data_IF_115200743160
#
_entry.id   IF_115200743160
#
_cell.length_a   1.000
_cell.length_b   1.000
_cell.length_c   1.000
_cell.angle_alpha   90.00
_cell.angle_beta   90.00
_cell.angle_gamma   90.00
#
_symmetry.space_group_name_H-M   'P 1'
#
loop_
_entity.id
_entity.type
_entity.pdbx_description
1 polymer ?
#
# COMPACT_ATOMS: atom_id res chain seq x y z
N UNK A 1 6.70 9.24 32.95
CA UNK A 1 5.93 9.94 33.26
C UNK A 1 5.49 10.94 31.81
N UNK A 2 6.47 11.59 31.80
CA UNK A 2 6.90 12.73 30.37
C UNK A 2 6.67 11.50 28.72
N UNK A 3 7.25 10.78 28.85
CA UNK A 3 7.23 9.72 27.58
C UNK A 3 5.45 9.33 27.24
N UNK A 4 4.87 8.77 28.17
CA UNK A 4 3.90 8.45 28.32
C UNK A 4 2.87 9.56 27.92
N UNK A 5 3.03 10.90 28.64
CA UNK A 5 2.11 12.19 27.88
C UNK A 5 2.26 12.41 26.65
N UNK A 6 3.69 11.95 25.93
CA UNK A 6 4.23 12.62 24.61
C UNK A 6 4.03 11.58 23.55
N UNK A 7 3.77 10.37 24.13
CA UNK A 7 3.26 9.42 23.23
C UNK A 7 1.44 9.72 23.00
N UNK A 8 0.50 10.20 24.17
CA UNK A 8 -0.61 10.19 23.78
C UNK A 8 -1.19 11.41 23.04
N UNK A 9 -0.64 12.56 23.28
CA UNK A 9 -0.10 14.03 22.60
C UNK A 9 -0.16 13.40 21.19
N UNK A 10 1.44 12.90 20.83
CA UNK A 10 1.57 12.41 19.57
C UNK A 10 0.41 11.55 19.05
N UNK A 11 -0.35 10.68 19.54
CA UNK A 11 -1.55 9.48 19.37
C UNK A 11 -2.73 10.68 19.01
N UNK A 12 -2.87 11.72 19.55
CA UNK A 12 -4.17 12.20 19.42
C UNK A 12 -4.26 13.37 17.88
N UNK A 13 -3.25 14.00 18.05
CA UNK A 13 -2.55 14.60 16.96
C UNK A 13 -2.67 13.91 15.38
N UNK A 14 -1.99 12.64 15.56
CA UNK A 14 -2.36 11.64 14.33
C UNK A 14 -3.83 11.25 14.12
N UNK A 15 -4.45 10.92 15.08
CA UNK A 15 -6.01 11.01 14.90
C UNK A 15 -6.93 11.88 14.49
N UNK A 16 -6.53 13.67 14.62
CA UNK A 16 -6.50 14.53 14.05
C UNK A 16 -6.61 14.77 13.04
N UNK A 17 -5.61 14.45 12.15
CA UNK A 17 -5.08 14.81 11.13
C UNK A 17 -5.20 13.47 9.89
N UNK A 18 -6.44 12.84 10.25
CA UNK A 18 -7.13 11.43 9.69
C UNK A 18 -7.88 12.20 8.93
N UNK A 19 -8.47 11.52 7.79
CA UNK A 19 -9.29 11.86 6.53
C UNK A 19 -11.06 11.96 7.69
N UNK A 20 -11.54 12.70 7.16
CA UNK A 20 -13.13 12.86 7.58
C UNK A 20 -13.81 11.90 7.31
N UNK A 21 -14.01 10.95 8.39
CA UNK A 21 -15.47 9.85 7.88
C UNK A 21 -16.25 10.11 6.93
N UNK A 22 -16.82 11.23 7.74
CA UNK A 22 -18.14 11.31 6.73
C UNK A 22 -18.36 11.89 5.69
N UNK A 23 -17.06 12.65 6.01
CA UNK A 23 -17.27 13.55 4.42
C UNK A 23 -16.54 12.27 3.10
N UNK A 24 -16.07 11.21 3.34
CA UNK A 24 -15.78 10.23 2.38
C UNK A 24 -16.88 9.02 2.11
N UNK A 25 -17.41 8.86 3.51
CA UNK A 25 -18.86 8.59 3.41
C UNK A 25 -19.83 9.31 1.87
N UNK A 26 -19.77 10.24 2.06
CA UNK A 26 -20.55 11.30 0.95
C UNK A 26 -19.73 11.39 -0.36
N UNK A 27 -18.35 11.46 -0.38
CA UNK A 27 -17.54 11.41 -1.40
C UNK A 27 -17.68 10.24 -2.34
N UNK A 28 -17.45 8.72 -1.41
CA UNK A 28 -17.35 7.90 -2.31
C UNK A 28 -18.80 6.91 -2.06
N UNK A 29 -20.39 7.45 -1.87
CA UNK A 29 -21.47 7.61 -2.28
C UNK A 29 -21.84 5.70 -1.13
N UNK A 30 -20.92 6.06 0.16
CA UNK A 30 -21.19 4.91 1.39
C UNK A 30 -22.25 5.43 2.70
N UNK A 31 -22.79 4.34 2.52
CA UNK A 31 -23.63 4.40 4.20
C UNK A 31 -23.35 3.64 5.28
N UNK A 32 -23.43 4.38 6.67
CA UNK A 32 -23.18 3.70 7.48
C UNK A 32 -23.63 2.08 7.96
N UNK A 33 -24.92 2.00 7.23
CA UNK A 33 -25.56 0.64 7.22
C UNK A 33 -24.51 -0.26 6.35
N UNK A 34 -24.48 0.02 5.10
CA UNK A 34 -23.23 -0.55 4.10
C UNK A 34 -21.69 -1.09 5.26
N UNK A 35 -21.25 0.16 6.04
CA UNK A 35 -20.01 -0.31 6.74
C UNK A 35 -20.30 -1.20 8.00
N UNK A 36 -21.68 -1.06 8.43
CA UNK A 36 -22.39 -2.15 10.09
C UNK A 36 -22.46 -3.67 9.11
N UNK A 37 -22.98 -3.98 7.90
CA UNK A 37 -23.23 -4.83 7.08
C UNK A 37 -21.68 -5.70 6.69
N UNK A 38 -21.04 -4.88 6.35
CA UNK A 38 -19.45 -5.43 6.53
C UNK A 38 -18.58 -5.74 7.90
N UNK A 39 -18.92 -5.22 8.53
CA UNK A 39 -18.86 -5.35 9.51
C UNK A 39 -19.29 -6.78 10.54
N UNK A 40 -20.20 -6.93 10.36
CA UNK A 40 -21.26 -8.17 10.78
C UNK A 40 -20.86 -9.73 9.73
N UNK A 41 -20.61 -9.30 8.44
CA UNK A 41 -19.86 -10.16 7.62
C UNK A 41 -19.18 -10.71 7.92
N UNK A 42 -17.59 -10.06 8.39
CA UNK A 42 -16.28 -10.17 8.88
C UNK A 42 -16.11 -10.71 10.64
N UNK A 43 -17.54 -10.60 11.20
CA UNK A 43 -17.47 -11.48 12.54
C UNK A 43 -17.23 -13.08 12.69
N UNK A 44 -17.53 -13.43 11.55
CA UNK A 44 -17.18 -15.38 10.72
C UNK A 44 -15.66 -15.39 10.26
N UNK A 45 -14.81 -14.32 10.47
CA UNK A 45 -13.90 -14.58 9.77
C UNK A 45 -12.76 -14.65 10.64
N UNK A 46 -11.58 -15.97 10.63
CA UNK A 46 -11.23 -15.62 11.58
C UNK A 46 -9.70 -15.53 11.21
N UNK A 47 -9.56 -14.62 10.09
CA UNK A 47 -8.08 -14.15 9.60
C UNK A 47 -8.20 -12.45 9.80
N UNK A 48 -9.12 -12.25 9.31
CA UNK A 48 -9.29 -10.60 9.32
C UNK A 48 -9.01 -10.32 11.06
N UNK A 49 -8.65 -9.36 11.82
CA UNK A 49 -8.86 -8.13 12.85
C UNK A 49 -10.39 -8.26 13.06
N UNK A 50 -10.89 -8.26 14.11
CA UNK A 50 -12.25 -7.87 14.45
C UNK A 50 -12.17 -6.61 15.34
N UNK A 51 -11.34 -5.58 15.40
CA UNK A 51 -10.55 -4.40 16.02
C UNK A 51 -10.42 -3.76 15.09
N UNK A 52 -10.79 -3.84 13.61
CA UNK A 52 -10.76 -2.31 12.65
C UNK A 52 -11.87 -1.68 12.60
N UNK A 53 -11.59 -0.44 12.38
CA UNK A 53 -12.09 0.96 12.95
C UNK A 53 -12.91 1.09 11.45
N UNK A 54 -14.03 1.64 11.24
CA UNK A 54 -14.77 2.11 10.18
C UNK A 54 -14.29 2.70 9.08
N UNK A 55 -13.27 3.67 9.39
CA UNK A 55 -12.14 4.13 8.99
C UNK A 55 -11.56 3.44 7.30
N UNK A 56 -11.46 2.15 8.82
CA UNK A 56 -10.02 1.40 7.62
C UNK A 56 -10.91 0.23 6.61
N UNK A 57 -12.52 -0.13 6.84
CA UNK A 57 -13.46 -0.85 6.59
C UNK A 57 -14.02 -0.10 5.06
N UNK A 58 -14.26 1.12 5.09
CA UNK A 58 -14.56 1.70 3.88
C UNK A 58 -13.63 1.78 3.05
N UNK A 59 -12.25 1.58 2.98
CA UNK A 59 -11.85 1.42 1.73
C UNK A 59 -11.77 0.25 0.68
N UNK A 60 -12.13 -1.09 1.48
CA UNK A 60 -12.37 -2.26 0.58
C UNK A 60 -13.85 -1.93 0.20
N UNK A 61 -14.74 -1.14 0.93
CA UNK A 61 -16.16 -0.84 0.23
C UNK A 61 -16.31 -0.08 -0.88
N UNK A 62 -14.94 0.55 -0.90
CA UNK A 62 -14.86 1.70 -2.19
C UNK A 62 -14.45 0.77 -3.20
N UNK A 63 -13.18 -0.35 -3.06
CA UNK A 63 -12.69 -0.65 -4.56
C UNK A 63 -13.71 -1.26 -4.86
N UNK A 64 -15.05 -2.02 -4.31
CA UNK A 64 -15.97 -2.60 -5.23
C UNK A 64 -17.50 -2.03 -5.15
N UNK A 65 -17.28 -0.92 -5.36
CA UNK A 65 -18.65 -0.34 -5.35
C UNK A 65 -19.80 -0.30 -4.28
N UNK A 66 -19.20 -0.76 -3.09
CA UNK A 66 -20.40 -0.94 -1.99
C UNK A 66 -20.69 -2.77 -1.96
N UNK A 67 -20.06 -3.40 -3.09
CA UNK A 67 -20.47 -4.55 -2.89
C UNK A 67 -19.66 -5.47 -1.63
N UNK A 68 -20.33 -5.80 -0.66
CA UNK A 68 -20.32 -6.45 0.71
C UNK A 68 -19.18 -7.67 0.44
N UNK A 69 -19.93 -8.58 -0.25
CA UNK A 69 -19.57 -9.63 -0.68
C UNK A 69 -17.98 -9.79 -1.16
N UNK A 70 -17.39 -9.16 -1.73
CA UNK A 70 -16.27 -8.79 -2.68
C UNK A 70 -15.30 -8.24 -1.42
N UNK A 71 -15.56 -7.23 -0.92
CA UNK A 71 -15.02 -6.30 0.22
C UNK A 71 -14.39 -7.11 1.03
N UNK A 72 -15.94 -7.91 1.63
CA UNK A 72 -15.02 -9.31 2.46
C UNK A 72 -14.26 -9.99 2.33
N UNK A 73 -14.30 -10.54 0.71
CA UNK A 73 -13.58 -10.81 0.11
C UNK A 73 -12.14 -10.83 0.07
N UNK A 74 -11.42 -9.37 -0.24
CA UNK A 74 -10.72 -8.84 -0.25
C UNK A 74 -9.59 -8.55 0.55
N UNK A 75 -10.42 -8.19 1.98
CA UNK A 75 -10.09 -7.29 3.21
C UNK A 75 -9.23 -9.17 3.69
N UNK A 76 -10.42 -10.24 3.70
CA UNK A 76 -9.25 -11.82 3.92
C UNK A 76 -8.01 -11.85 3.48
N UNK A 77 -8.15 -11.68 2.06
CA UNK A 77 -7.03 -11.67 0.68
C UNK A 77 -5.94 -11.24 1.34
N UNK A 78 -6.35 -9.94 1.77
CA UNK A 78 -5.78 -8.46 2.27
C UNK A 78 -4.49 -9.19 3.54
N UNK A 79 -5.42 -9.61 4.34
CA UNK A 79 -4.57 -10.58 5.65
C UNK A 79 -4.04 -11.48 5.46
N UNK A 80 -4.37 -12.23 4.97
CA UNK A 80 -3.89 -13.81 4.44
C UNK A 80 -2.38 -13.18 3.52
N UNK A 81 -2.58 -12.62 2.51
CA UNK A 81 -1.15 -11.95 1.50
C UNK A 81 0.11 -11.20 2.35
N UNK A 82 -0.90 -10.35 3.60
CA UNK A 82 0.07 -9.83 4.60
C UNK A 82 0.90 -10.50 5.25
N UNK A 83 0.11 -12.00 6.01
CA UNK A 83 0.53 -12.87 6.62
C UNK A 83 1.94 -13.68 6.09
N UNK A 84 1.80 -13.75 4.87
CA UNK A 84 2.48 -14.04 3.88
C UNK A 84 3.85 -14.07 3.78
N UNK A 85 4.03 -12.42 3.73
CA UNK A 85 4.69 -11.61 3.16
C UNK A 85 5.40 -10.95 4.69
N UNK A 86 5.88 -11.65 5.50
CA UNK A 86 6.71 -10.38 6.56
C UNK A 86 7.15 -9.13 6.50
N UNK A 87 8.36 -10.05 5.36
CA UNK A 87 9.39 -9.38 5.04
C UNK A 87 8.39 -7.37 4.35
N UNK A 88 7.35 -7.29 3.70
CA UNK A 88 6.49 -6.36 3.75
C UNK A 88 5.89 -6.01 4.75
N UNK A 89 5.19 -6.20 6.08
CA UNK A 89 4.20 -6.17 6.79
C UNK A 89 4.61 -6.63 8.50
N UNK A 90 5.64 -6.97 8.84
CA UNK A 90 6.13 -7.29 9.82
C UNK A 90 6.87 -6.51 10.78
N UNK A 91 7.45 -6.18 12.08
CA UNK A 91 8.25 -5.28 12.44
C UNK A 91 8.32 -3.54 11.81
N UNK A 92 7.22 -3.43 11.60
CA UNK A 92 7.04 -1.97 10.64
C UNK A 92 7.49 -0.70 11.71
N UNK A 93 8.58 -0.03 12.16
CA UNK A 93 9.43 1.46 12.58
C UNK A 93 9.45 2.23 11.58
N UNK A 94 9.11 3.31 11.72
CA UNK A 94 9.20 4.67 10.64
C UNK A 94 10.98 5.09 11.25
N UNK A 95 11.23 4.69 12.21
CA UNK A 95 12.41 5.01 12.73
C UNK A 95 13.88 4.05 12.88
N UNK A 96 13.09 2.74 12.08
CA UNK A 96 14.42 1.60 11.90
C UNK A 96 15.14 2.32 10.80
N UNK A 97 16.30 1.93 11.04
CA UNK A 97 17.65 2.43 10.05
C UNK A 97 17.66 1.61 8.38
N UNK A 98 16.68 1.02 8.53
CA UNK A 98 16.67 0.35 7.11
C UNK A 98 15.28 1.15 6.42
N UNK A 99 14.22 1.35 6.97
CA UNK A 99 13.64 2.80 6.39
C UNK A 99 13.87 4.04 6.44
N UNK A 100 14.62 4.73 7.70
CA UNK A 100 15.37 5.39 7.12
C UNK A 100 16.67 5.88 6.27
N UNK A 101 17.20 4.87 5.83
CA UNK A 101 18.03 4.53 4.83
C UNK A 101 17.16 4.67 3.33
N UNK A 102 15.79 4.43 3.01
CA UNK A 102 15.33 4.25 2.26
C UNK A 102 14.53 5.52 2.19
N UNK A 103 14.28 6.13 2.86
CA UNK A 103 13.91 7.58 3.36
C UNK A 103 14.97 8.46 2.57
N UNK A 104 16.17 8.32 2.82
CA UNK A 104 17.28 9.36 2.68
C UNK A 104 17.43 8.93 0.95
N UNK A 105 17.61 8.12 0.64
CA UNK A 105 18.25 7.71 -0.74
C UNK A 105 17.09 7.35 -1.89
N UNK A 106 15.73 7.31 -1.37
CA UNK A 106 14.89 7.18 -2.87
C UNK A 106 13.07 8.38 -2.55
N UNK A 107 12.98 8.61 -3.34
CA UNK A 107 11.57 9.50 -3.61
C UNK A 107 10.51 8.30 -3.09
N UNK A 108 9.53 9.36 -2.41
CA UNK A 108 8.53 8.36 -1.91
C UNK A 108 7.39 9.04 -1.91
N UNK A 109 6.65 9.89 -3.15
CA UNK A 109 6.32 11.19 -3.13
C UNK A 109 4.63 11.10 -3.45
N UNK A 110 3.87 11.59 -2.88
CA UNK A 110 2.51 11.42 -3.65
C UNK A 110 2.53 12.87 -4.32
N UNK A 111 1.90 12.89 -5.48
CA UNK A 111 1.45 14.29 -6.23
C UNK A 111 -0.16 15.00 -6.41
N UNK A 112 -0.12 15.95 -6.41
CA UNK A 112 -1.37 16.37 -6.54
C UNK A 112 -2.42 15.43 -7.66
N UNK A 113 -3.80 15.18 -6.72
CA UNK A 113 -4.44 13.75 -7.54
C UNK A 113 -5.07 14.34 -9.08
N UNK A 114 -5.17 13.83 -9.76
CA UNK A 114 -5.86 14.10 -10.72
C UNK A 114 -7.08 14.60 -10.70
N UNK A 115 -7.53 15.94 -12.19
CA UNK A 115 -8.96 16.12 -12.06
C UNK A 115 -10.05 15.34 -11.83
N UNK A 116 -9.87 14.13 -12.39
CA UNK A 116 -10.69 12.98 -11.86
C UNK A 116 -10.94 11.91 -10.54
N UNK A 117 -9.81 12.79 -9.87
CA UNK A 117 -9.54 12.46 -8.23
C UNK A 117 -9.01 11.16 -8.04
N UNK A 118 -8.06 10.57 -9.14
CA UNK A 118 -7.32 9.63 -8.84
C UNK A 118 -6.00 9.92 -8.08
N UNK A 119 -5.50 9.23 -7.16
CA UNK A 119 -4.12 9.04 -6.68
C UNK A 119 -2.84 9.36 -7.19
N UNK A 120 -2.01 9.98 -7.16
CA UNK A 120 -0.64 9.75 -7.96
C UNK A 120 0.56 9.51 -7.10
N UNK A 121 0.99 8.05 -7.00
CA UNK A 121 2.07 8.10 -6.59
C UNK A 121 3.58 8.08 -7.59
N UNK A 122 4.42 8.85 -7.20
CA UNK A 122 5.70 8.90 -7.52
C UNK A 122 6.96 8.32 -6.96
N UNK A 123 7.35 7.11 -7.07
CA UNK A 123 8.98 6.63 -6.94
C UNK A 123 9.96 6.87 -7.53
N UNK A 124 11.43 6.83 -7.48
CA UNK A 124 12.17 7.12 -8.18
C UNK A 124 13.51 6.94 -6.81
N UNK A 125 14.80 6.20 -7.17
CA UNK A 125 16.39 6.68 -6.41
C UNK A 125 17.15 8.07 -6.62
N UNK A 126 16.93 8.82 -5.52
CA UNK A 126 17.79 9.79 -5.17
C UNK A 126 19.67 9.30 -5.34
N UNK A 127 19.89 8.06 -5.34
CA UNK A 127 21.19 7.78 -5.07
C UNK A 127 20.85 7.04 -5.81
N UNK A 128 21.96 6.38 -6.57
CA UNK A 128 22.72 5.48 -7.40
C UNK A 128 23.48 4.36 -7.29
N UNK A 129 23.69 4.63 -5.53
CA UNK A 129 24.99 3.07 -4.93
C UNK A 129 24.20 2.16 -4.63
N UNK A 130 24.51 1.15 -5.32
CA UNK A 130 23.71 -0.36 -5.19
C UNK A 130 23.47 -0.63 -3.34
N UNK A 131 24.53 -0.32 -2.65
CA UNK A 131 24.65 -0.71 -1.20
C UNK A 131 23.50 -0.19 -0.61
N UNK A 132 23.20 0.73 -1.04
CA UNK A 132 21.88 2.11 -0.42
C UNK A 132 20.63 1.39 -0.61
N UNK A 133 20.91 0.13 -1.25
CA UNK A 133 18.96 -0.50 -2.06
C UNK A 133 19.27 -1.63 -1.27
N UNK A 134 18.32 -1.48 -0.72
CA UNK A 134 17.27 -3.20 -0.40
C UNK A 134 15.61 -3.35 -0.91
N UNK A 135 15.68 -3.98 -1.74
CA UNK A 135 14.21 -4.10 -2.16
C UNK A 135 13.11 -4.39 -1.24
N UNK A 136 13.19 -4.92 0.12
CA UNK A 136 12.04 -5.72 0.97
C UNK A 136 12.27 -4.37 1.96
N UNK A 137 12.98 -3.87 2.17
CA UNK A 137 12.64 -2.53 2.99
C UNK A 137 12.34 -1.06 2.28
N UNK A 138 12.71 -1.30 0.61
CA UNK A 138 12.10 -0.22 0.01
C UNK A 138 10.47 -0.46 -0.49
N UNK A 139 10.44 -1.69 -0.83
CA UNK A 139 8.73 -1.93 -0.67
C UNK A 139 7.85 -1.79 0.66
N UNK A 140 8.43 -2.53 1.96
CA UNK A 140 7.81 -2.21 2.90
C UNK A 140 7.98 -0.70 3.08
N UNK A 141 8.97 0.12 3.00
CA UNK A 141 8.48 1.49 2.90
C UNK A 141 7.61 2.65 1.58
N UNK A 142 7.70 1.72 0.48
CA UNK A 142 6.66 2.41 -0.02
C UNK A 142 4.92 1.94 0.28
N UNK A 143 4.83 1.05 0.46
CA UNK A 143 3.69 0.27 1.10
C UNK A 143 3.16 1.38 2.56
N UNK A 144 3.97 1.74 3.07
CA UNK A 144 4.13 2.58 4.73
C UNK A 144 3.73 3.77 4.18
N UNK A 145 4.48 4.39 2.98
CA UNK A 145 4.18 5.50 2.80
C UNK A 145 2.69 5.71 2.15
N UNK A 146 2.23 4.77 1.19
CA UNK A 146 0.88 5.00 0.36
C UNK A 146 -0.04 4.82 1.40
N UNK A 147 0.08 3.52 2.73
CA UNK A 147 -1.08 3.55 3.79
C UNK A 147 -1.24 4.96 4.53
N UNK A 148 0.25 5.18 4.34
CA UNK A 148 0.03 6.81 5.19
C UNK A 148 -0.73 8.06 5.05
N UNK A 149 -0.72 7.96 3.30
CA UNK A 149 -1.17 8.77 2.53
C UNK A 149 -2.86 8.84 2.54
N UNK A 150 -2.94 7.67 2.59
CA UNK A 150 -4.03 6.79 2.81
C UNK A 150 -5.00 7.78 4.06
N UNK A 151 -4.20 7.51 4.96
CA UNK A 151 -4.80 7.58 6.30
C UNK A 151 -5.12 9.08 6.28
N UNK A 152 -4.20 10.49 5.63
CA UNK A 152 -4.67 11.48 5.77
C UNK A 152 -5.70 11.89 5.11
N UNK A 153 -5.62 10.95 3.51
CA UNK A 153 -6.88 11.40 2.93
C UNK A 153 -8.29 10.71 1.96
N UNK A 154 -8.17 9.62 2.99
CA UNK A 154 -9.23 8.71 2.54
C UNK A 154 -9.37 7.73 1.54
N UNK A 155 -10.45 7.02 0.97
CA UNK A 155 -10.46 6.31 -0.36
C UNK A 155 -10.92 7.24 -1.44
N UNK A 156 -10.01 6.42 -2.19
CA UNK A 156 -9.79 7.29 -3.52
C UNK A 156 -10.43 6.19 -4.75
N UNK A 157 -10.84 6.70 -5.53
CA UNK A 157 -11.88 5.29 -6.99
C UNK A 157 -10.53 4.69 -7.26
N UNK A 158 -8.94 5.26 -7.69
CA UNK A 158 -8.34 4.42 -8.40
C UNK A 158 -6.99 5.14 -7.47
N UNK A 159 -5.70 4.40 -8.20
CA UNK A 159 -4.17 5.11 -8.09
C UNK A 159 -3.54 4.81 -9.05
N UNK A 160 -2.73 5.84 -9.09
CA UNK A 160 -1.79 5.08 -10.39
C UNK A 160 -0.48 5.55 -10.21
N UNK A 161 0.78 4.70 -10.77
CA UNK A 161 1.99 4.62 -10.35
C UNK A 161 2.76 4.84 -11.14
N UNK A 162 3.39 5.35 -10.65
CA UNK A 162 4.80 6.61 -11.36
C UNK A 162 6.20 5.71 -11.11
N UNK A 163 6.92 5.30 -11.35
CA UNK A 163 7.92 4.38 -10.88
C UNK A 163 9.42 4.92 -11.97
N UNK A 164 9.81 6.16 -11.61
CA UNK A 164 11.56 6.39 -12.85
C UNK A 164 12.20 5.40 -12.20
N UNK A 165 12.98 4.71 -13.03
CA UNK A 165 14.24 3.38 -12.97
C UNK A 165 15.42 4.62 -13.05
N UNK A 166 15.17 5.58 -13.41
CA UNK A 166 16.70 6.35 -13.83
C UNK A 166 17.74 5.90 -13.20
N UNK A 167 19.21 5.43 -12.99
CA UNK A 167 20.06 4.99 -12.28
C UNK A 167 20.09 3.41 -11.69
N UNK A 168 18.84 3.15 -11.79
CA UNK A 168 18.87 1.89 -11.69
C UNK A 168 19.92 0.57 -12.67
N UNK A 169 20.73 -0.01 -11.95
CA UNK A 169 21.98 -0.55 -13.06
C UNK A 169 21.45 -2.10 -12.33
N UNK A 170 21.82 -2.96 -13.47
CA UNK A 170 21.95 -4.44 -13.26
C UNK A 170 21.94 -4.85 -11.74
N UNK A 171 22.95 -4.14 -10.87
CA UNK A 171 23.31 -4.63 -9.86
C UNK A 171 22.39 -4.65 -8.33
N UNK A 172 21.14 -3.98 -8.54
CA UNK A 172 20.50 -3.50 -8.14
C UNK A 172 19.22 -4.84 -8.14
N UNK A 173 19.19 -5.02 -9.10
CA UNK A 173 17.72 -6.18 -9.84
C UNK A 173 18.48 -7.87 -9.38
N UNK A 174 19.31 -7.56 -8.85
CA UNK A 174 19.69 -8.99 -8.40
C UNK A 174 19.55 -9.29 -6.99
N UNK A 175 19.60 -8.50 -6.52
CA UNK A 175 19.29 -8.66 -4.86
C UNK A 175 17.93 -9.15 -4.75
N UNK A 176 16.74 -8.85 -4.97
CA UNK A 176 15.52 -9.44 -4.97
C UNK A 176 15.69 -10.60 -4.87
N UNK A 177 15.11 -11.28 -4.36
CA UNK A 177 14.44 -12.76 -4.96
C UNK A 177 13.40 -12.85 -5.47
N UNK A 178 13.60 -13.79 -6.54
CA UNK A 178 12.10 -13.87 -7.40
C UNK A 178 10.97 -13.67 -6.43
N UNK A 179 11.19 -14.59 -5.56
CA UNK A 179 10.13 -14.94 -4.38
C UNK A 179 9.39 -13.57 -3.94
N UNK A 180 10.30 -13.01 -3.46
CA UNK A 180 9.61 -11.54 -3.10
C UNK A 180 8.83 -10.44 -3.51
N UNK A 181 9.76 -10.57 -5.07
CA UNK A 181 8.94 -9.63 -6.11
C UNK A 181 7.43 -10.03 -6.33
N UNK A 182 7.50 -11.62 -6.48
CA UNK A 182 6.01 -11.83 -6.80
C UNK A 182 5.23 -12.06 -5.75
N UNK A 183 5.43 -12.08 -4.19
CA UNK A 183 4.54 -11.67 -3.14
C UNK A 183 3.84 -10.13 -3.37
N UNK A 184 4.85 -9.39 -3.64
CA UNK A 184 5.00 -7.66 -4.41
C UNK A 184 3.55 -7.46 -4.93
N UNK A 185 3.64 -8.43 -6.11
CA UNK A 185 2.90 -8.05 -7.48
C UNK A 185 1.41 -8.83 -6.65
N UNK A 186 1.29 -10.02 -6.02
CA UNK A 186 0.09 -10.51 -5.49
C UNK A 186 -0.38 -9.59 -4.45
N UNK A 187 0.34 -9.14 -3.60
CA UNK A 187 -0.26 -7.80 -3.15
C UNK A 187 -1.42 -7.05 -3.58
N UNK A 188 -0.58 -6.41 -4.96
CA UNK A 188 -0.72 -5.87 -5.61
C UNK A 188 -1.90 -5.52 -6.07
N UNK A 189 -2.15 -6.86 -7.07
CA UNK A 189 -3.44 -7.63 -7.17
C UNK A 189 -4.68 -7.68 -6.68
N UNK A 190 -4.09 -8.27 -5.69
CA UNK A 190 -5.48 -9.06 -4.93
C UNK A 190 -5.43 -8.82 -3.45
N UNK A 191 -4.37 -8.19 -2.55
CA UNK A 191 -4.56 -7.36 -1.24
C UNK A 191 -4.91 -6.12 -1.62
N UNK A 192 -4.81 -4.76 -2.18
CA UNK A 192 -4.47 -3.45 -1.96
C UNK A 192 -6.26 -3.34 -1.83
N UNK A 193 -6.65 -2.52 -0.97
CA UNK A 193 -7.66 -1.71 -0.86
C UNK A 193 -7.79 -0.93 -1.53
N UNK A 194 -7.28 -0.42 -2.66
CA UNK A 194 -7.69 -0.08 -4.00
C UNK A 194 -7.70 -0.37 -4.99
N UNK A 195 -8.21 0.21 -6.36
CA UNK A 195 -8.29 0.07 -7.72
C UNK A 195 -6.55 0.59 -8.51
N UNK A 196 -6.24 -0.31 -8.76
CA UNK A 196 -5.05 0.13 -9.69
C UNK A 196 -5.43 0.76 -11.37
N UNK A 197 -5.48 2.04 -11.74
CA UNK A 197 -5.86 2.11 -12.90
C UNK A 197 -4.37 2.08 -13.91
N UNK A 198 -3.44 2.26 -13.29
CA UNK A 198 -2.17 2.49 -14.22
C UNK A 198 -1.09 2.44 -13.53
N UNK A 199 0.05 1.52 -14.31
CA UNK A 199 1.57 1.19 -14.05
C UNK A 199 2.20 1.83 -14.69
N UNK A 200 3.03 3.12 -14.61
CA UNK A 200 3.59 3.67 -15.40
C UNK A 200 5.34 3.70 -15.24
N UNK A 201 5.91 2.75 -15.78
CA UNK A 201 7.33 2.54 -15.63
C UNK A 201 8.24 3.31 -16.81
N UNK A 202 9.19 3.82 -16.25
CA UNK A 202 10.33 4.75 -17.36
C UNK A 202 11.50 4.65 -16.97
N UNK A 203 12.27 5.32 -17.71
CA UNK A 203 13.40 5.20 -17.51
C UNK A 203 14.68 3.93 -17.08
N UNK A 204 13.84 2.73 -18.25
CA UNK A 204 14.11 1.49 -17.39
C UNK A 204 15.33 1.05 -18.24
N UNK A 205 15.90 -0.12 -17.73
CA UNK A 205 17.05 -0.36 -18.72
C UNK A 205 16.18 -1.61 -19.32
N UNK A 206 17.34 -1.96 -20.39
CA UNK A 206 16.68 -2.87 -21.44
C UNK A 206 16.32 -4.17 -21.30
N UNK A 207 16.55 -4.70 -20.51
CA UNK A 207 16.63 -6.31 -19.56
C UNK A 207 15.33 -5.99 -18.46
N UNK A 208 14.86 -4.97 -18.26
CA UNK A 208 13.51 -4.88 -16.86
C UNK A 208 12.35 -5.74 -17.58
N UNK A 209 12.25 -5.58 -18.65
CA UNK A 209 10.67 -6.49 -19.04
C UNK A 209 11.20 -7.74 -19.26
N UNK A 210 11.96 -8.74 -19.06
CA UNK A 210 12.38 -9.63 -18.92
C UNK A 210 12.04 -10.04 -17.56
N UNK A 211 13.07 -8.98 -16.26
CA UNK A 211 12.90 -9.48 -14.83
C UNK A 211 11.00 -9.63 -14.55
N UNK A 212 10.42 -8.60 -15.22
CA UNK A 212 9.21 -8.24 -14.94
C UNK A 212 8.15 -9.38 -15.70
N UNK A 213 8.58 -10.27 -16.71
CA UNK A 213 7.77 -10.85 -17.30
C UNK A 213 8.09 -12.67 -16.33
N UNK A 214 9.01 -12.39 -15.87
CA UNK A 214 9.73 -13.77 -14.57
C UNK A 214 8.56 -14.02 -13.88
N UNK A 215 8.52 -12.49 -12.97
CA UNK A 215 7.91 -12.36 -11.68
C UNK A 215 6.39 -12.48 -11.96
N UNK A 216 5.97 -12.44 -12.94
CA UNK A 216 4.71 -12.23 -13.20
C UNK A 216 3.88 -13.71 -14.06
N UNK A 217 5.16 -14.43 -14.84
CA UNK A 217 4.58 -15.38 -15.80
C UNK A 217 4.67 -16.86 -14.60
N UNK A 218 5.14 -16.63 -13.37
CA UNK A 218 5.03 -17.47 -12.27
C UNK A 218 4.13 -17.12 -11.22
N UNK A 219 3.20 -15.97 -11.23
CA UNK A 219 1.94 -15.59 -10.36
C UNK A 219 0.36 -16.85 -11.34
N UNK A 220 0.68 -17.04 -12.10
CA UNK A 220 -0.41 -17.31 -13.30
C UNK A 220 -0.88 -16.56 -13.17
N UNK A 221 -1.60 -17.47 -14.49
CA UNK A 221 -3.18 -16.18 -15.26
C UNK A 221 -3.89 -15.90 -14.01
N UNK A 222 -4.25 -14.96 -13.54
CA UNK A 222 -5.38 -14.39 -12.30
C UNK A 222 -5.84 -13.23 -13.44
N UNK A 223 -6.08 -13.22 -14.40
CA UNK A 223 -7.08 -12.88 -15.45
C UNK A 223 -7.63 -13.76 -16.11
#
# INVERSE_FOLDING_TARGET
MSLLFDMFARFRDILKSAYSYKEALERENLTQETVNLLRDKLKSSKVVPQSLADKQLIFFLTTYKNDVDKSAALLESCYKLKRSAPEFFKDRDVDAKDIQNCLDNQYYITLPVTPDNHMLIYHSLKNNDPNSYNFDSAAKTFIMMNEAYNYYHGPRPEVIYLFDLKGLSFRFLFKPSVSTMRKGIKFLEGGMPYNIKAVHVFNTVSFFDWIIGKAWSKCGNLI
#
